data_IF_658038419383
#
_entry.id   IF_658038419383
#
_cell.length_a   1.000
_cell.length_b   1.000
_cell.length_c   1.000
_cell.angle_alpha   90.00
_cell.angle_beta   90.00
_cell.angle_gamma   90.00
#
_symmetry.space_group_name_H-M   'P 1'
#
loop_
_entity.id
_entity.type
_entity.pdbx_description
1 polymer ?
#
# COMPACT_ATOMS: atom_id res chain seq x y z
N UNK A 1 24.35 -27.03 -37.42
CA UNK A 1 23.80 -25.76 -36.49
C UNK A 1 22.62 -26.26 -35.71
N UNK A 2 22.79 -26.72 -35.08
CA UNK A 2 21.09 -26.93 -33.80
C UNK A 2 21.37 -25.87 -32.65
N UNK A 3 20.93 -24.74 -32.85
CA UNK A 3 20.69 -24.06 -31.15
C UNK A 3 19.03 -23.97 -31.22
N UNK A 4 18.43 -24.59 -30.87
CA UNK A 4 16.83 -24.31 -30.78
C UNK A 4 16.07 -25.39 -29.83
N UNK A 5 16.47 -26.52 -28.71
CA UNK A 5 15.84 -27.10 -28.14
C UNK A 5 16.06 -27.27 -26.81
N UNK A 6 16.58 -26.44 -26.45
CA UNK A 6 16.42 -25.93 -24.52
C UNK A 6 15.85 -25.54 -23.67
N UNK A 7 15.38 -24.30 -24.58
CA UNK A 7 14.49 -23.22 -23.96
C UNK A 7 13.02 -23.91 -23.94
N UNK A 8 12.34 -25.21 -24.62
CA UNK A 8 11.11 -25.87 -24.15
C UNK A 8 10.88 -26.74 -23.30
N UNK A 9 11.81 -27.39 -22.63
CA UNK A 9 11.88 -28.39 -21.82
C UNK A 9 11.46 -27.80 -20.19
N UNK A 10 12.38 -26.62 -19.80
CA UNK A 10 12.06 -25.50 -19.12
C UNK A 10 10.97 -25.02 -18.52
N UNK A 11 10.32 -24.63 -19.73
CA UNK A 11 8.45 -24.53 -19.22
C UNK A 11 7.78 -25.50 -19.19
N UNK A 12 7.80 -26.69 -19.65
CA UNK A 12 7.14 -28.05 -19.44
C UNK A 12 7.15 -28.35 -17.69
N UNK A 13 8.39 -28.48 -17.24
CA UNK A 13 8.16 -28.79 -16.65
C UNK A 13 8.01 -27.85 -14.73
N UNK A 14 7.38 -26.79 -15.36
CA UNK A 14 6.60 -25.36 -14.60
C UNK A 14 5.20 -26.19 -14.17
N UNK A 15 4.68 -26.80 -15.12
CA UNK A 15 3.49 -26.89 -15.76
C UNK A 15 3.00 -28.46 -15.01
N UNK A 16 3.51 -29.15 -14.15
CA UNK A 16 3.18 -30.58 -13.62
C UNK A 16 2.62 -30.39 -11.99
N UNK A 17 3.37 -28.87 -11.58
CA UNK A 17 2.88 -28.94 -10.00
C UNK A 17 1.27 -28.47 -10.31
N UNK A 18 0.07 -28.83 -10.16
CA UNK A 18 -0.84 -28.84 -9.61
C UNK A 18 -0.93 -28.10 -8.35
N UNK A 19 -0.44 -27.13 -7.95
CA UNK A 19 -0.65 -26.31 -6.36
C UNK A 19 -1.75 -26.74 -5.86
N UNK A 20 -2.02 -27.33 -4.72
CA UNK A 20 -3.25 -27.34 -4.07
C UNK A 20 -3.88 -26.18 -3.30
N UNK A 21 -4.70 -25.58 -4.21
CA UNK A 21 -5.33 -24.43 -3.64
C UNK A 21 -5.82 -24.70 -2.19
N UNK A 22 -5.03 -23.82 -1.36
CA UNK A 22 -5.17 -23.78 -0.01
C UNK A 22 -5.98 -22.31 -0.33
N UNK A 23 -7.84 -22.70 0.12
CA UNK A 23 -8.97 -21.16 0.12
C UNK A 23 -8.11 -20.69 1.04
N UNK A 24 -8.55 -19.00 0.47
CA UNK A 24 -8.34 -18.44 1.74
C UNK A 24 -9.36 -18.38 3.16
N UNK A 25 -8.67 -17.60 3.99
CA UNK A 25 -9.24 -18.49 5.68
C UNK A 25 -10.88 -17.07 5.52
N UNK A 26 -11.96 -17.43 4.54
CA UNK A 26 -12.93 -17.01 4.44
C UNK A 26 -13.19 -16.48 5.58
N UNK A 27 -13.75 -17.30 6.54
CA UNK A 27 -14.59 -17.44 8.18
C UNK A 27 -13.56 -15.90 8.51
N UNK A 28 -12.36 -15.93 8.62
CA UNK A 28 -11.79 -14.92 9.39
C UNK A 28 -12.10 -13.62 8.27
N UNK A 29 -11.73 -13.53 7.20
CA UNK A 29 -12.44 -12.46 6.39
C UNK A 29 -13.80 -12.04 6.84
N UNK A 30 -14.58 -12.81 6.42
CA UNK A 30 -15.88 -12.23 6.82
C UNK A 30 -16.41 -11.81 7.86
N UNK A 31 -15.41 -12.22 9.41
CA UNK A 31 -15.57 -11.78 10.41
C UNK A 31 -15.06 -10.37 10.52
N UNK A 32 -13.82 -10.30 10.15
CA UNK A 32 -13.23 -8.61 9.74
C UNK A 32 -14.28 -7.79 9.07
N UNK A 33 -14.56 -8.35 8.00
CA UNK A 33 -15.33 -7.58 7.06
C UNK A 33 -16.47 -7.17 8.06
N UNK A 34 -17.21 -7.78 8.91
CA UNK A 34 -17.99 -7.15 9.93
C UNK A 34 -17.88 -6.58 10.87
N UNK A 35 -17.04 -6.21 11.40
CA UNK A 35 -15.90 -5.31 12.37
C UNK A 35 -16.84 -4.09 12.24
N UNK A 36 -17.75 -3.31 13.68
CA UNK A 36 -17.76 -1.95 13.53
C UNK A 36 -16.46 -1.53 13.56
N UNK A 37 -16.73 0.14 12.96
CA UNK A 37 -15.61 0.84 12.33
C UNK A 37 -14.97 1.24 14.27
N UNK A 38 -15.91 1.56 15.21
CA UNK A 38 -15.43 1.30 16.51
C UNK A 38 -14.46 0.58 16.81
N UNK A 39 -15.27 -0.73 16.61
CA UNK A 39 -13.92 -2.07 16.98
C UNK A 39 -12.72 -1.88 16.34
N UNK A 40 -12.83 -1.67 15.17
CA UNK A 40 -11.53 -1.76 13.54
C UNK A 40 -10.80 -0.46 14.44
N UNK A 41 -10.91 0.68 15.44
CA UNK A 41 -10.05 1.35 15.81
C UNK A 41 -9.45 0.81 17.46
N UNK A 42 -10.16 0.20 17.95
CA UNK A 42 -10.06 -0.39 19.53
C UNK A 42 -8.56 -1.31 19.13
N UNK A 43 -7.56 -1.05 19.87
CA UNK A 43 -5.75 -1.72 20.38
C UNK A 43 -6.24 -3.21 20.83
N UNK A 44 -6.18 -4.01 20.03
CA UNK A 44 -5.96 -5.54 19.95
C UNK A 44 -4.74 -5.98 20.25
N UNK A 45 -3.89 -7.28 20.69
CA UNK A 45 -3.09 -8.38 20.46
C UNK A 45 -3.09 -8.93 19.68
N UNK A 46 -1.89 -8.94 18.61
CA UNK A 46 -1.96 -10.15 17.80
C UNK A 46 -0.59 -10.11 16.90
N UNK A 47 -0.07 -11.57 17.17
CA UNK A 47 1.32 -11.74 17.40
C UNK A 47 2.10 -11.01 18.37
N UNK A 48 1.97 -11.15 19.88
CA UNK A 48 2.81 -10.08 20.49
C UNK A 48 2.72 -8.78 20.03
N UNK A 49 2.13 -7.92 19.11
CA UNK A 49 1.81 -6.74 18.82
C UNK A 49 0.92 -6.40 19.27
N UNK A 50 0.99 -5.00 19.79
CA UNK A 50 -0.41 -4.38 20.24
C UNK A 50 -0.68 -2.89 19.30
N UNK A 51 -1.97 -3.11 18.75
CA UNK A 51 -2.16 -2.45 17.65
C UNK A 51 -3.76 -2.06 17.50
N UNK A 52 -4.47 -1.23 16.64
CA UNK A 52 -5.57 -1.39 16.61
C UNK A 52 -5.95 -2.53 14.67
N UNK A 53 -7.13 -3.40 14.74
CA UNK A 53 -7.30 -4.36 13.82
C UNK A 53 -6.74 -3.63 12.45
N UNK A 54 -7.02 -2.63 12.28
CA UNK A 54 -6.67 -1.28 10.88
C UNK A 54 -5.90 -1.48 10.99
N UNK A 55 -4.46 -0.95 11.50
CA UNK A 55 -3.10 -0.98 11.69
C UNK A 55 -2.86 -2.28 10.83
N UNK A 56 -3.28 -3.82 11.59
CA UNK A 56 -2.55 -5.02 11.31
C UNK A 56 -3.44 -5.01 9.71
N UNK A 57 -4.38 -5.09 9.38
CA UNK A 57 -5.39 -5.23 7.77
C UNK A 57 -4.11 -4.49 7.25
N UNK A 58 -3.90 -3.21 6.93
CA UNK A 58 -2.95 -2.22 6.70
C UNK A 58 -1.60 -2.97 6.52
N UNK A 59 -1.06 -3.45 7.81
CA UNK A 59 0.15 -4.19 7.50
C UNK A 59 0.10 -5.45 6.89
N UNK A 60 -1.49 -6.43 7.09
CA UNK A 60 -1.69 -7.54 5.67
C UNK A 60 -1.33 -7.38 4.58
N UNK A 61 -2.01 -6.03 3.91
CA UNK A 61 -2.24 -5.74 2.75
C UNK A 61 -0.80 -5.85 2.08
N UNK A 62 0.34 -5.06 3.16
CA UNK A 62 1.56 -4.95 2.43
C UNK A 62 2.64 -6.16 2.68
N UNK A 63 2.01 -7.14 3.27
CA UNK A 63 3.00 -8.48 3.70
C UNK A 63 2.23 -9.32 1.86
N UNK A 64 0.74 -9.11 1.27
CA UNK A 64 0.13 -9.86 0.88
C UNK A 64 0.63 -9.06 -0.96
N UNK A 65 1.23 -7.68 -0.61
CA UNK A 65 1.80 -7.33 -2.05
C UNK A 65 3.30 -7.38 -1.83
N UNK A 66 3.96 -7.40 -1.01
CA UNK A 66 5.47 -8.45 -1.14
C UNK A 66 5.39 -9.93 -1.50
N UNK A 67 4.37 -10.52 -1.17
CA UNK A 67 4.58 -11.77 -1.73
C UNK A 67 3.86 -11.71 -3.59
N UNK A 68 3.36 -10.64 -3.79
CA UNK A 68 2.79 -10.52 -4.92
C UNK A 68 3.63 -10.32 -6.20
N UNK A 69 4.79 -9.25 -5.46
CA UNK A 69 5.99 -8.68 -6.49
C UNK A 69 7.12 -10.11 -6.12
N UNK A 70 7.31 -10.98 -5.49
CA UNK A 70 8.23 -12.01 -4.98
C UNK A 70 7.85 -12.87 -6.19
N UNK A 71 6.52 -13.03 -6.26
CA UNK A 71 6.31 -14.45 -7.39
C UNK A 71 6.24 -13.99 -8.83
N UNK A 72 6.30 -12.87 -8.85
CA UNK A 72 6.37 -12.31 -10.65
C UNK A 72 7.83 -12.52 -11.41
N UNK A 73 8.08 -13.24 -12.13
CA UNK A 73 9.78 -13.70 -12.91
C UNK A 73 9.74 -12.48 -13.77
N UNK A 74 9.42 -12.12 -14.15
CA UNK A 74 9.91 -11.05 -14.93
C UNK A 74 10.17 -9.89 -15.12
N UNK A 75 10.07 -9.20 -13.71
CA UNK A 75 10.74 -7.57 -13.81
C UNK A 75 11.79 -7.88 -11.88
N UNK A 76 12.20 -6.50 -11.78
CA UNK A 76 12.75 -6.58 -10.63
C UNK A 76 11.65 -6.55 -9.32
N UNK A 77 12.11 -6.61 -8.10
CA UNK A 77 10.86 -6.96 -7.13
C UNK A 77 10.63 -5.27 -6.68
N UNK A 78 11.67 -4.47 -6.94
CA UNK A 78 11.23 -2.62 -6.74
C UNK A 78 10.53 -2.52 -7.66
N UNK A 79 10.30 -2.99 -8.96
CA UNK A 79 9.95 -2.40 -10.10
C UNK A 79 8.40 -2.86 -9.44
N UNK A 80 7.92 -3.84 -9.21
CA UNK A 80 6.69 -4.56 -9.24
C UNK A 80 6.01 -4.10 -8.13
N UNK A 81 6.80 -3.59 -6.93
CA UNK A 81 6.48 -2.98 -5.74
C UNK A 81 5.87 -1.26 -5.74
N UNK A 82 6.33 -0.33 -7.28
CA UNK A 82 6.47 0.45 -7.73
C UNK A 82 4.63 0.36 -8.28
N UNK A 83 4.56 -0.54 -8.98
CA UNK A 83 3.77 -1.20 -9.75
C UNK A 83 2.19 -0.88 -8.91
N UNK A 84 2.46 -1.63 -8.25
CA UNK A 84 1.24 -1.68 -7.24
C UNK A 84 0.72 -0.24 -6.93
N UNK A 85 1.94 0.87 -6.00
CA UNK A 85 1.45 2.28 -6.01
C UNK A 85 0.87 2.83 -7.00
N UNK A 86 1.05 2.79 -8.31
CA UNK A 86 0.18 3.25 -9.59
C UNK A 86 -1.17 2.49 -9.75
N UNK A 87 -1.56 1.18 -9.10
CA UNK A 87 -2.55 0.75 -9.37
C UNK A 87 -3.47 1.42 -8.47
N UNK A 88 -3.25 1.23 -6.69
CA UNK A 88 -3.67 2.35 -6.12
C UNK A 88 -3.98 3.30 -6.52
N UNK A 89 -2.89 4.43 -6.84
CA UNK A 89 -3.11 5.65 -7.70
C UNK A 89 -4.54 5.43 -8.58
N UNK A 90 -4.50 4.49 -9.28
CA UNK A 90 -5.37 4.81 -10.18
C UNK A 90 -6.87 3.82 -10.08
N UNK A 91 -7.08 3.10 -8.61
CA UNK A 91 -8.13 2.87 -7.69
C UNK A 91 -8.78 4.24 -7.04
N UNK A 92 -7.87 5.10 -6.68
CA UNK A 92 -8.30 5.95 -5.85
C UNK A 92 -9.14 7.13 -7.10
N UNK A 93 -8.51 7.61 -8.32
CA UNK A 93 -8.92 8.38 -9.43
C UNK A 93 -10.49 8.01 -10.01
N UNK A 94 -10.57 6.18 -9.68
CA UNK A 94 -11.91 5.83 -10.00
C UNK A 94 -12.65 6.03 -8.92
N UNK A 95 -12.35 5.84 -7.81
CA UNK A 95 -13.35 6.27 -6.59
C UNK A 95 -14.04 8.15 -6.44
N UNK A 96 -13.36 8.67 -7.39
CA UNK A 96 -13.27 9.99 -7.14
C UNK A 96 -13.81 10.94 -8.82
N UNK A 97 -13.24 10.60 -9.78
CA UNK A 97 -13.34 10.98 -10.75
C UNK A 97 -15.27 10.83 -11.11
N UNK A 98 -15.82 11.83 -11.67
CA UNK A 98 -17.16 12.37 -11.85
C UNK A 98 -17.55 12.83 -10.84
N UNK A 99 -17.07 12.71 -9.54
CA UNK A 99 -17.86 13.71 -8.68
C UNK A 99 -18.21 14.99 -8.80
N UNK A 100 -18.94 15.74 -7.96
CA UNK A 100 -18.88 16.92 -7.96
C UNK A 100 -17.88 17.51 -6.80
N UNK A 101 -17.11 18.79 -7.07
CA UNK A 101 -16.42 19.46 -6.10
C UNK A 101 -16.62 19.89 -5.22
N UNK A 102 -17.81 20.07 -5.25
CA UNK A 102 -18.61 20.37 -3.34
C UNK A 102 -18.29 19.47 -2.47
N UNK A 103 -18.32 18.01 -3.05
CA UNK A 103 -17.62 17.13 -2.09
C UNK A 103 -16.52 17.22 -1.48
N UNK A 104 -15.60 18.23 -1.82
CA UNK A 104 -13.82 17.92 -1.22
C UNK A 104 -13.82 18.68 -0.01
N UNK A 105 -15.10 19.83 0.26
CA UNK A 105 -14.95 20.72 1.87
C UNK A 105 -15.91 19.97 2.84
N UNK A 106 -16.40 18.97 2.16
CA UNK A 106 -17.35 18.02 3.10
C UNK A 106 -16.63 17.06 4.21
N UNK A 107 -16.95 17.52 5.47
CA UNK A 107 -16.22 16.22 5.92
C UNK A 107 -17.42 15.86 7.24
N UNK A 108 -17.01 14.59 7.53
CA UNK A 108 -17.89 14.16 8.47
C UNK A 108 -17.58 13.88 9.88
N UNK A 109 -18.40 14.26 10.49
CA UNK A 109 -18.70 14.94 12.47
C UNK A 109 -16.73 15.70 12.38
N UNK A 110 -16.14 14.66 13.04
CA UNK A 110 -14.68 15.19 13.47
C UNK A 110 -13.67 15.00 12.71
N UNK A 111 -13.94 14.34 11.31
CA UNK A 111 -12.80 14.05 10.52
C UNK A 111 -12.75 14.89 9.57
N UNK A 112 -11.35 14.47 8.91
CA UNK A 112 -10.69 15.69 7.94
C UNK A 112 -11.95 15.85 6.50
N UNK A 113 -12.20 16.70 6.34
CA UNK A 113 -12.62 17.14 4.50
C UNK A 113 -11.55 16.08 3.50
N UNK A 114 -12.39 15.84 2.60
CA UNK A 114 -11.95 15.31 1.41
C UNK A 114 -10.68 15.78 1.03
N UNK A 115 -10.80 17.27 0.79
CA UNK A 115 -9.50 17.76 0.40
C UNK A 115 -8.35 17.65 1.57
N UNK A 116 -8.51 18.15 2.60
CA UNK A 116 -7.33 17.71 3.34
C UNK A 116 -6.92 15.85 3.52
N UNK A 117 -7.48 15.35 3.72
CA UNK A 117 -7.42 13.77 3.13
C UNK A 117 -6.06 13.93 1.26
N UNK A 118 -6.81 14.84 0.53
CA UNK A 118 -5.76 14.23 -0.24
C UNK A 118 -4.75 15.34 -0.39
N UNK A 119 -4.55 16.34 0.70
CA UNK A 119 -3.66 17.54 0.49
C UNK A 119 -2.56 16.12 1.49
N UNK A 120 -3.23 15.86 2.31
CA UNK A 120 -2.35 14.96 3.47
C UNK A 120 -1.05 13.71 2.16
N UNK A 121 -2.33 12.79 1.39
CA UNK A 121 -1.69 11.35 0.34
C UNK A 121 -0.83 12.47 -0.70
N UNK A 122 -0.87 13.88 -0.85
CA UNK A 122 0.27 14.15 -1.85
C UNK A 122 1.80 14.48 -1.14
N UNK A 123 1.60 15.27 0.42
CA UNK A 123 2.50 14.66 1.11
C UNK A 123 3.09 13.75 1.88
N UNK A 124 2.67 12.55 1.85
CA UNK A 124 2.51 11.46 2.58
C UNK A 124 4.01 10.90 1.28
N UNK A 125 2.94 10.80 -0.10
CA UNK A 125 3.76 10.48 -1.46
C UNK A 125 5.18 10.13 -1.31
N UNK A 126 5.35 12.13 -1.56
CA UNK A 126 6.50 12.53 -1.14
C UNK A 126 7.71 12.19 -0.43
N UNK A 127 6.88 12.17 1.03
CA UNK A 127 7.59 11.81 2.41
C UNK A 127 8.23 10.48 2.01
N UNK A 128 7.35 9.68 1.70
CA UNK A 128 7.81 8.33 1.88
C UNK A 128 8.59 7.66 0.75
N UNK A 129 8.42 8.61 -0.24
CA UNK A 129 9.88 8.59 -1.41
C UNK A 129 11.45 8.77 -0.98
N UNK A 130 11.23 10.08 -0.30
CA UNK A 130 12.32 10.88 0.32
C UNK A 130 12.52 9.46 1.61
N UNK A 131 12.41 8.69 2.48
CA UNK A 131 12.26 8.35 3.18
C UNK A 131 13.29 6.48 2.84
N UNK A 132 12.32 6.35 1.61
CA UNK A 132 12.70 4.68 0.99
C UNK A 132 14.52 5.22 0.28
N UNK A 133 14.23 6.73 -0.50
CA UNK A 133 15.83 6.76 -0.81
C UNK A 133 17.03 6.75 -0.09
N UNK A 134 16.47 7.87 1.37
CA UNK A 134 17.15 7.74 2.15
C UNK A 134 17.88 6.33 2.65
N UNK A 135 17.02 5.54 3.01
CA UNK A 135 17.18 4.40 3.67
C UNK A 135 17.69 3.63 2.61
N UNK A 136 17.82 3.34 1.68
CA UNK A 136 18.35 2.75 0.86
C UNK A 136 19.76 3.32 0.27
N UNK A 137 19.89 4.60 0.04
CA UNK A 137 21.61 5.04 0.24
C UNK A 137 22.74 5.44 1.60
N UNK A 138 21.72 5.35 2.58
CA UNK A 138 22.65 5.74 3.63
C UNK A 138 23.57 5.14 3.82
N UNK A 139 25.01 5.12 5.15
CA UNK A 139 25.85 5.07 5.03
C UNK A 139 25.39 4.63 6.46
N UNK A 140 25.72 3.26 7.48
CA UNK A 140 25.43 2.36 8.14
C UNK A 140 25.62 3.15 9.78
N UNK A 141 26.69 4.12 9.52
CA UNK A 141 26.66 5.42 11.02
C UNK A 141 26.04 6.59 10.66
N UNK A 142 24.92 6.74 9.65
CA UNK A 142 24.05 7.68 9.24
C UNK A 142 22.64 6.88 10.13
N UNK A 143 21.74 8.13 10.69
CA UNK A 143 20.55 7.61 11.44
C UNK A 143 19.61 6.91 10.43
N UNK A 144 18.77 5.89 10.87
CA UNK A 144 17.74 5.08 10.12
C UNK A 144 16.78 6.65 9.80
N UNK A 145 16.27 7.41 10.35
CA UNK A 145 15.53 8.33 10.24
C UNK A 145 16.03 9.42 9.31
N UNK A 146 15.68 9.66 8.09
CA UNK A 146 15.66 11.24 7.25
C UNK A 146 15.63 12.05 8.33
N UNK A 147 16.71 12.94 8.04
CA UNK A 147 16.80 14.13 9.10
C UNK A 147 16.29 15.28 8.63
N UNK A 148 15.46 15.85 9.62
CA UNK A 148 14.01 16.70 8.93
C UNK A 148 14.39 17.45 7.90
N UNK A 149 15.67 18.52 8.04
CA UNK A 149 16.07 19.17 6.51
C UNK A 149 16.36 18.71 5.22
N UNK A 150 15.94 17.06 5.41
CA UNK A 150 15.97 16.48 4.31
C UNK A 150 14.89 16.09 3.79
N UNK A 151 13.41 16.34 4.46
CA UNK A 151 11.77 16.54 4.63
C UNK A 151 11.13 17.13 3.51
N UNK A 152 10.97 17.01 2.20
CA UNK A 152 10.01 17.86 0.87
C UNK A 152 9.15 18.60 1.85
N UNK A 153 8.48 18.36 2.66
CA UNK A 153 7.31 19.02 3.46
C UNK A 153 6.82 18.20 4.89
N UNK A 154 6.02 18.72 5.44
CA UNK A 154 5.18 18.06 6.64
C UNK A 154 4.89 17.04 5.85
N UNK A 155 3.82 16.43 7.28
CA UNK A 155 3.07 14.84 7.23
C UNK A 155 2.01 15.61 6.40
N UNK A 156 1.19 16.74 6.64
CA UNK A 156 -0.32 17.27 6.92
C UNK A 156 0.04 18.22 5.51
N UNK A 157 0.64 18.61 5.09
CA UNK A 157 0.56 20.05 4.00
C UNK A 157 1.28 19.63 3.28
N UNK A 158 1.72 19.13 1.60
CA UNK A 158 2.64 19.29 0.80
C UNK A 158 3.39 20.35 0.59
N UNK A 159 4.48 21.20 -0.34
CA UNK A 159 5.03 22.30 -0.02
C UNK A 159 4.02 23.16 -0.98
N UNK A 160 4.50 24.31 -0.49
CA UNK A 160 2.91 25.08 -1.01
C UNK A 160 3.78 26.07 -2.59
N UNK A 161 4.84 26.24 -2.69
CA UNK A 161 5.02 26.43 -3.71
C UNK A 161 4.77 25.59 -5.09
N UNK A 162 4.71 24.53 -5.17
CA UNK A 162 4.47 23.23 -6.15
C UNK A 162 3.35 22.62 -6.13
N UNK A 163 2.49 22.91 -4.79
CA UNK A 163 1.02 22.37 -4.63
C UNK A 163 -0.03 22.96 -3.91
N UNK A 164 -0.14 24.24 -3.42
CA UNK A 164 -0.91 25.26 -2.95
C UNK A 164 -1.97 25.66 -3.64
N UNK A 165 -2.12 25.28 -4.55
CA UNK A 165 -3.18 25.12 -5.53
C UNK A 165 -4.08 24.16 -4.93
N UNK A 166 -3.72 23.12 -4.71
CA UNK A 166 -4.70 21.96 -4.02
C UNK A 166 -5.27 22.30 -2.94
N UNK A 167 -5.34 23.60 -2.32
CA UNK A 167 -6.02 24.20 -1.21
C UNK A 167 -7.41 24.80 -2.09
N UNK A 168 -7.59 24.67 -3.06
CA UNK A 168 -8.89 25.93 -3.56
C UNK A 168 -8.93 24.60 -5.34
N UNK A 169 -8.33 24.14 -5.88
CA UNK A 169 -8.59 23.51 -6.60
C UNK A 169 -9.78 22.64 -6.96
N UNK A 170 -10.80 21.71 -7.77
CA UNK A 170 -11.52 21.25 -7.82
C UNK A 170 -11.06 19.54 -7.93
N UNK A 171 -11.69 18.55 -7.52
CA UNK A 171 -10.96 17.39 -7.89
C UNK A 171 -10.14 16.98 -8.67
N UNK A 172 -10.54 16.82 -9.90
CA UNK A 172 -9.45 17.02 -11.34
C UNK A 172 -8.42 17.43 -10.92
N UNK A 173 -8.23 18.49 -10.80
CA UNK A 173 -6.58 19.07 -10.60
C UNK A 173 -6.29 18.86 -9.74
N UNK A 174 -6.58 18.35 -8.23
CA UNK A 174 -5.94 17.93 -7.20
C UNK A 174 -5.69 16.19 -7.37
N UNK A 175 -6.40 15.56 -8.37
CA UNK A 175 -5.60 14.01 -8.83
C UNK A 175 -4.37 14.27 -9.54
N UNK A 176 -4.36 15.51 -11.09
CA UNK A 176 -3.43 15.91 -11.27
C UNK A 176 -1.86 16.25 -10.89
N UNK A 177 -2.18 16.67 -9.41
CA UNK A 177 -0.94 17.27 -8.55
C UNK A 177 -0.80 16.08 -7.63
N UNK A 178 -1.57 15.64 -7.29
CA UNK A 178 -1.13 14.18 -6.61
C UNK A 178 -0.34 13.30 -7.89
N UNK A 179 -0.81 13.15 -9.03
CA UNK A 179 -0.19 12.16 -9.77
C UNK A 179 0.89 12.82 -10.54
N UNK A 180 1.40 14.66 -10.14
CA UNK A 180 2.66 14.91 -10.21
C UNK A 180 3.82 14.56 -9.55
N UNK A 181 3.02 14.28 -7.88
CA UNK A 181 3.78 13.91 -6.88
C UNK A 181 3.88 12.25 -6.55
N UNK A 182 3.13 11.42 -7.65
CA UNK A 182 3.14 10.15 -7.74
C UNK A 182 4.69 10.21 -8.81
N UNK A 183 4.63 10.33 -10.01
CA UNK A 183 5.61 10.39 -11.02
C UNK A 183 6.62 11.06 -10.18
N UNK A 184 6.78 12.02 -9.73
CA UNK A 184 8.50 12.53 -8.94
C UNK A 184 8.28 11.39 -7.80
N UNK A 185 8.00 10.55 -7.34
CA UNK A 185 8.17 9.23 -6.14
C UNK A 185 8.91 8.12 -7.40
N UNK A 186 7.84 8.09 -8.08
CA UNK A 186 8.37 7.09 -9.48
C UNK A 186 9.55 7.12 -9.83
N UNK A 187 9.91 8.72 -10.15
CA UNK A 187 11.28 8.69 -11.06
C UNK A 187 12.31 8.88 -10.00
N UNK A 188 12.14 9.35 -8.79
CA UNK A 188 12.69 9.21 -7.54
C UNK A 188 13.93 8.02 -7.45
N UNK A 189 12.50 6.65 -7.17
CA UNK A 189 12.73 5.30 -6.82
C UNK A 189 12.98 4.05 -7.95
N UNK A 190 13.21 5.10 -9.65
CA UNK A 190 12.59 4.25 -10.95
C UNK A 190 14.20 3.46 -10.38
N UNK A 191 15.73 3.84 -9.98
CA UNK A 191 17.22 3.06 -9.74
C UNK A 191 16.96 2.34 -8.27
N UNK A 192 15.80 1.96 -7.79
CA UNK A 192 15.88 1.23 -6.47
C UNK A 192 16.37 0.37 -6.39
N UNK A 193 17.55 -0.63 -6.43
CA UNK A 193 17.96 -2.21 -6.59
C UNK A 193 17.25 -2.69 -5.45
N UNK A 194 17.00 -4.44 -6.09
CA UNK A 194 16.20 -5.02 -5.27
C UNK A 194 17.47 -5.67 -4.09
N UNK A 195 18.66 -5.37 -3.75
CA UNK A 195 19.72 -5.84 -3.06
C UNK A 195 19.28 -4.79 -2.06
N UNK A 196 18.99 -3.14 -2.49
CA UNK A 196 18.57 -2.29 -1.41
C UNK A 196 17.29 -2.46 -0.42
N UNK A 197 16.30 -3.39 -1.14
CA UNK A 197 15.53 -3.90 -0.49
C UNK A 197 15.14 -4.01 1.48
N UNK A 198 16.18 -5.05 1.11
CA UNK A 198 17.14 -5.63 2.64
C UNK A 198 17.34 -4.51 3.63
N UNK A 199 17.83 -3.17 3.24
CA UNK A 199 18.25 -2.40 4.18
C UNK A 199 17.81 -1.53 5.21
N UNK A 200 18.11 -1.89 6.29
CA UNK A 200 17.38 -1.08 7.57
C UNK A 200 16.80 0.26 7.41
N UNK A 201 15.30 0.32 7.49
CA UNK A 201 14.14 1.68 7.57
C UNK A 201 13.64 1.57 8.20
N UNK A 202 12.64 2.87 8.57
CA UNK A 202 12.45 3.31 9.77
C UNK A 202 10.96 4.07 8.79
N UNK A 203 9.64 3.83 9.74
CA UNK A 203 8.61 4.63 9.92
C UNK A 203 8.28 5.38 11.88
N UNK A 204 8.12 6.30 11.49
CA UNK A 204 8.29 6.79 12.78
C UNK A 204 8.66 6.24 13.81
N UNK A 205 8.85 5.61 15.06
CA UNK A 205 9.43 4.93 15.43
C UNK A 205 9.62 3.11 15.52
N UNK A 206 8.92 2.91 14.23
CA UNK A 206 8.86 1.89 13.75
C UNK A 206 10.22 1.28 13.21
N UNK A 207 10.79 0.30 13.15
CA UNK A 207 11.87 -0.11 12.49
C UNK A 207 11.22 -1.27 11.58
N UNK A 208 11.88 -1.22 10.34
CA UNK A 208 11.93 -1.69 9.30
C UNK A 208 12.64 -1.84 7.98
N UNK A 209 12.12 -3.04 6.80
CA UNK A 209 12.89 -2.78 5.86
C UNK A 209 12.97 -1.80 4.56
N UNK A 210 13.61 -1.36 3.92
CA UNK A 210 13.04 -0.67 2.72
C UNK A 210 11.75 -1.70 1.73
N UNK A 211 12.15 -2.41 1.44
CA UNK A 211 10.91 -3.45 1.41
C UNK A 211 9.60 -2.76 1.83
N UNK A 212 9.46 -3.50 3.15
CA UNK A 212 8.11 -2.13 2.80
C UNK A 212 8.06 -1.13 3.63
N UNK A 213 9.24 -0.59 3.48
CA UNK A 213 9.26 1.03 3.60
C UNK A 213 8.66 1.09 2.08
N UNK A 214 8.70 1.13 0.99
CA UNK A 214 8.04 1.22 -0.40
C UNK A 214 6.91 0.59 -0.65
N UNK A 215 7.07 -0.02 -0.13
CA UNK A 215 5.41 -1.46 0.00
C UNK A 215 4.33 -0.14 0.89
N UNK A 216 4.90 0.68 1.77
CA UNK A 216 3.58 1.78 2.41
C UNK A 216 3.55 2.36 1.42
N UNK A 217 3.67 2.93 0.54
CA UNK A 217 3.13 3.68 -0.81
C UNK A 217 1.62 3.53 -1.27
N UNK A 218 1.92 2.28 -2.23
CA UNK A 218 0.47 1.37 -2.22
C UNK A 218 -0.62 1.67 -1.14
N UNK A 219 -0.05 1.11 0.29
CA UNK A 219 -1.02 0.64 1.37
C UNK A 219 -1.70 2.12 1.59
N UNK A 220 -1.01 3.45 1.70
CA UNK A 220 -1.25 4.50 2.31
C UNK A 220 -2.67 5.23 1.07
N UNK A 221 -2.37 5.03 -0.13
CA UNK A 221 -2.93 5.21 -1.48
C UNK A 221 -3.75 4.55 -1.06
N UNK A 222 -4.24 3.24 -0.79
CA UNK A 222 -5.09 2.50 -0.92
C UNK A 222 -6.07 2.89 0.35
N UNK A 223 -5.85 3.12 1.73
CA UNK A 223 -6.50 3.38 2.48
C UNK A 223 -6.51 4.74 2.42
N UNK A 224 -6.22 6.05 1.67
CA UNK A 224 -6.51 7.05 1.29
C UNK A 224 -8.57 7.00 0.42
N UNK A 225 -7.64 5.85 -0.64
CA UNK A 225 -9.31 5.15 -1.23
C UNK A 225 -10.56 4.89 -0.41
N UNK A 226 -9.84 4.48 0.51
CA UNK A 226 -10.84 3.55 1.70
C UNK A 226 -11.29 4.77 2.57
N UNK A 227 -11.19 5.74 3.14
CA UNK A 227 -11.38 7.22 3.51
C UNK A 227 -12.28 7.76 2.90
N UNK A 228 -11.68 7.90 1.76
CA UNK A 228 -12.93 8.45 0.52
C UNK A 228 -14.13 7.73 0.50
N UNK A 229 -14.02 6.15 0.55
CA UNK A 229 -15.22 5.60 -0.29
C UNK A 229 -16.14 5.71 1.29
N UNK A 230 -15.85 5.79 2.53
CA UNK A 230 -16.28 6.10 3.64
C UNK A 230 -16.76 7.14 3.87
N UNK A 231 -16.38 8.22 3.67
CA UNK A 231 -17.01 9.39 3.02
C UNK A 231 -18.11 9.52 2.37
N UNK A 232 -18.11 8.92 0.99
CA UNK A 232 -18.90 9.17 -0.14
C UNK A 232 -19.73 7.78 0.11
N UNK A 233 -20.25 6.98 1.24
CA UNK A 233 -20.93 5.98 1.21
C UNK A 233 -22.18 6.28 2.07
N UNK A 234 -23.37 6.48 1.44
CA UNK A 234 -24.15 7.35 2.19
C UNK A 234 -24.45 6.31 3.37
N UNK A 235 -24.78 4.70 3.39
CA UNK A 235 -25.19 4.05 4.63
C UNK A 235 -23.94 2.43 4.27
N UNK A 236 -23.84 2.30 5.74
CA UNK A 236 -23.34 0.79 6.06
C UNK A 236 -22.12 0.06 5.60
N UNK A 237 -21.53 0.56 4.80
CA UNK A 237 -20.30 0.35 4.25
C UNK A 237 -19.30 0.12 5.21
N UNK A 238 -18.69 -0.68 5.89
CA UNK A 238 -17.79 -1.03 6.87
C UNK A 238 -16.29 -1.04 6.19
N UNK A 239 -15.26 0.35 7.13
CA UNK A 239 -14.19 -0.02 6.73
C UNK A 239 -13.57 -1.23 6.79
N UNK A 240 -13.73 -1.98 7.84
CA UNK A 240 -12.94 -3.87 7.55
C UNK A 240 -13.46 -4.10 5.98
N UNK A 241 -14.32 -3.87 5.88
CA UNK A 241 -15.20 -4.85 4.38
C UNK A 241 -14.23 -4.68 3.41
N UNK A 242 -14.12 -3.04 3.04
CA UNK A 242 -13.32 -2.36 2.34
C UNK A 242 -11.74 -2.49 2.66
N UNK A 243 -11.30 -3.14 3.38
CA UNK A 243 -10.10 -2.95 3.35
C UNK A 243 -9.19 -4.85 2.91
N UNK A 244 -10.71 -5.76 3.42
CA UNK A 244 -10.72 -7.03 3.47
C UNK A 244 -10.78 -7.18 1.76
N UNK A 245 -11.49 -6.11 0.86
CA UNK A 245 -11.72 -5.95 -0.54
C UNK A 245 -10.77 -6.22 -0.93
N UNK A 246 -9.71 -5.29 -0.68
CA UNK A 246 -8.58 -5.04 -1.02
C UNK A 246 -7.53 -5.93 -0.73
N UNK A 247 -7.35 -6.53 0.41
CA UNK A 247 -6.43 -7.68 0.49
C UNK A 247 -7.05 -8.67 -0.42
N UNK A 248 -7.72 -9.23 -0.61
CA UNK A 248 -8.60 -10.16 -1.55
C UNK A 248 -8.25 -9.97 -2.79
N UNK A 249 -8.32 -8.77 -3.55
CA UNK A 249 -7.65 -8.70 -4.55
C UNK A 249 -6.25 -8.70 -5.06
N UNK A 250 -5.58 -8.03 -4.30
CA UNK A 250 -4.08 -8.43 -3.81
C UNK A 250 -3.57 -9.76 -4.04
N UNK A 251 -4.82 -10.82 -3.26
CA UNK A 251 -4.17 -11.73 -2.82
C UNK A 251 -4.83 -12.78 -4.13
N UNK A 252 -5.87 -12.29 -5.18
CA UNK A 252 -5.94 -12.92 -6.39
C UNK A 252 -4.45 -12.93 -7.20
N UNK A 253 -3.85 -11.96 -6.88
CA UNK A 253 -2.71 -11.69 -7.87
C UNK A 253 -1.54 -12.62 -8.05
N UNK A 254 -1.22 -13.26 -6.64
CA UNK A 254 0.01 -13.94 -6.14
C UNK A 254 -0.69 -15.62 -5.76
N UNK A 255 -1.42 -15.81 -5.33
CA UNK A 255 -2.43 -17.33 -5.20
C UNK A 255 -2.03 -18.20 -5.98
N UNK A 256 -1.61 -17.89 -7.23
CA UNK A 256 -1.27 -19.07 -8.01
C UNK A 256 0.41 -19.62 -8.02
N UNK A 257 0.93 -18.29 -7.83
CA UNK A 257 2.45 -18.38 -7.77
C UNK A 257 3.25 -18.58 -6.55
N UNK A 258 2.84 -18.04 -5.39
CA UNK A 258 3.38 -18.00 -4.14
C UNK A 258 3.63 -19.23 -3.49
N UNK A 259 4.54 -19.65 -2.47
CA UNK A 259 4.36 -20.81 -1.81
C UNK A 259 3.29 -21.06 -0.59
N UNK A 260 3.25 -21.83 -0.63
CA UNK A 260 2.07 -22.59 0.57
C UNK A 260 2.74 -22.28 1.77
N UNK A 261 3.49 -22.23 2.36
CA UNK A 261 3.96 -22.11 3.30
C UNK A 261 4.25 -20.59 3.96
N UNK A 262 3.84 -19.59 2.41
CA UNK A 262 4.36 -17.98 2.85
C UNK A 262 2.53 -17.88 2.59
N UNK A 263 1.50 -18.29 2.47
CA UNK A 263 0.44 -18.46 2.19
C UNK A 263 -0.46 -18.54 3.20
N UNK A 264 0.11 -19.52 4.04
CA UNK A 264 -0.39 -20.42 5.66
C UNK A 264 0.23 -19.21 6.49
N UNK A 265 1.18 -18.74 5.84
CA UNK A 265 1.77 -17.36 7.41
C UNK A 265 0.58 -16.32 7.29
N UNK A 266 0.28 -15.90 5.91
CA UNK A 266 -0.45 -14.64 5.69
C UNK A 266 -1.85 -14.81 6.46
N UNK A 267 -2.22 -16.28 5.97
CA UNK A 267 -4.31 -17.14 6.69
C UNK A 267 -3.90 -17.20 8.20
N UNK A 268 -3.01 -17.21 8.53
CA UNK A 268 -2.95 -17.20 10.08
C UNK A 268 -2.54 -16.13 10.74
N UNK A 269 -2.28 -14.87 10.39
CA UNK A 269 -2.62 -13.44 10.48
C UNK A 269 -3.80 -13.14 10.64
N UNK A 270 -4.60 -13.72 9.60
CA UNK A 270 -5.92 -13.43 9.27
C UNK A 270 -6.85 -13.96 10.57
N UNK A 271 -6.30 -15.00 11.09
CA UNK A 271 -7.13 -15.89 11.70
C UNK A 271 -6.92 -14.90 13.40
N UNK A 272 -5.35 -14.48 13.65
CA UNK A 272 -5.44 -14.05 14.78
C UNK A 272 -6.30 -12.19 15.04
N UNK A 273 -5.93 -11.84 13.33
CA UNK A 273 -6.76 -10.19 13.81
C UNK A 273 -8.09 -10.45 13.68
N UNK A 274 -8.70 -11.30 13.63
CA UNK A 274 -10.25 -11.64 13.42
C UNK A 274 -10.82 -12.52 15.22
N UNK A 275 -9.55 -12.72 15.55
CA UNK A 275 -9.67 -13.35 17.03
C UNK A 275 -10.02 -12.19 17.93
#
# INVERSE_FOLDING_TARGET
>A
MPIAITTALSYAAARGRRLRRVPPPLAALARIARLADADLHRPVPVGGERNTPQFFLYDQLRREQALAAETQPARSESARILDFAQAAYGDLIGALVGHDDAILDSARDAEWTLRDILRHAIAVELRYAAQVQWSAGRRDDEPLAIPESRLPCDRLSPPEAEFGESRTAGIIRILELLGSARARSDAQLASLADDALTRPSLWGTYEMDVRRRVNQIAAHLTETTVQIEKLLSVRGDLEGRRIVRRCAMVRGLHERWSDAGARSALDERYRLIAA
#
